data_IF_676540111752
#
_entry.id   IF_676540111752
#
_cell.length_a   1.000
_cell.length_b   1.000
_cell.length_c   1.000
_cell.angle_alpha   90.00
_cell.angle_beta   90.00
_cell.angle_gamma   90.00
#
_symmetry.space_group_name_H-M   'P 1'
#
loop_
_entity.id
_entity.type
_entity.pdbx_description
1 polymer ?
#
# COMPACT_ATOMS: atom_id res chain seq x y z
N UNK A 1 -30.26 15.14 -9.56
CA UNK A 1 -29.04 15.48 -8.51
C UNK A 1 -28.70 14.64 -7.97
N UNK A 2 -28.75 13.19 -8.32
CA UNK A 2 -27.46 11.85 -7.81
C UNK A 2 -26.54 11.86 -8.58
N UNK A 3 -26.26 12.45 -10.11
CA UNK A 3 -25.38 12.52 -10.97
C UNK A 3 -24.14 13.36 -10.94
N UNK A 4 -24.68 14.95 -10.21
CA UNK A 4 -24.20 15.76 -10.11
C UNK A 4 -23.19 15.71 -8.35
N UNK A 5 -23.72 14.85 -7.40
CA UNK A 5 -23.38 14.57 -6.47
C UNK A 5 -22.15 13.75 -6.64
N UNK A 6 -22.27 12.64 -7.39
CA UNK A 6 -21.60 11.61 -7.51
C UNK A 6 -19.79 11.99 -8.33
N UNK A 7 -20.05 13.10 -9.04
CA UNK A 7 -19.02 13.77 -10.12
C UNK A 7 -18.69 13.98 -8.89
N UNK A 8 -19.01 15.26 -7.88
CA UNK A 8 -18.38 15.53 -7.06
C UNK A 8 -17.70 14.61 -6.01
N UNK A 9 -18.05 13.69 -5.31
CA UNK A 9 -17.26 12.38 -4.63
C UNK A 9 -15.87 12.38 -5.36
N UNK A 10 -16.30 11.89 -6.87
CA UNK A 10 -14.91 11.38 -7.62
C UNK A 10 -13.97 12.41 -7.72
N UNK A 11 -14.07 13.95 -7.82
CA UNK A 11 -13.45 14.90 -8.17
C UNK A 11 -12.93 14.73 -6.78
N UNK A 12 -13.33 14.96 -5.64
CA UNK A 12 -12.62 14.88 -4.40
C UNK A 12 -12.04 13.76 -3.86
N UNK A 13 -12.18 12.69 -4.75
CA UNK A 13 -11.24 11.42 -4.11
C UNK A 13 -9.70 11.80 -5.17
N UNK A 14 -10.11 11.71 -6.79
CA UNK A 14 -9.23 12.19 -7.43
C UNK A 14 -8.48 13.70 -6.95
N UNK A 15 -8.51 14.58 -6.44
CA UNK A 15 -7.97 15.80 -6.25
C UNK A 15 -7.22 15.46 -4.86
N UNK A 16 -7.78 14.76 -3.53
CA UNK A 16 -6.89 14.06 -2.99
C UNK A 16 -5.87 13.11 -2.87
N UNK A 17 -6.10 12.67 -4.03
CA UNK A 17 -5.17 11.04 -4.06
C UNK A 17 -4.13 11.89 -5.00
N UNK A 18 -4.16 12.80 -5.51
CA UNK A 18 -3.49 14.08 -6.56
C UNK A 18 -2.66 14.42 -5.69
N UNK A 19 -2.85 14.84 -4.62
CA UNK A 19 -2.43 16.33 -3.73
C UNK A 19 -1.52 15.11 -2.91
N UNK A 20 -1.86 13.92 -2.32
CA UNK A 20 -1.35 13.19 -1.66
C UNK A 20 0.03 12.35 -2.44
N UNK A 21 0.31 12.13 -3.85
CA UNK A 21 1.30 11.59 -4.28
C UNK A 21 2.15 12.67 -5.14
N UNK A 22 1.37 13.91 -5.69
CA UNK A 22 2.43 15.09 -5.86
C UNK A 22 2.78 16.28 -4.41
N UNK A 23 2.42 16.33 -3.67
CA UNK A 23 2.94 17.14 -2.31
C UNK A 23 4.17 16.75 -2.19
N UNK A 24 4.54 15.81 -1.55
CA UNK A 24 6.29 15.96 -1.62
C UNK A 24 6.86 16.21 -2.94
N UNK A 25 6.88 15.64 -4.00
CA UNK A 25 7.49 16.15 -4.68
C UNK A 25 7.51 17.71 -4.95
N UNK A 26 6.28 18.48 -5.01
CA UNK A 26 6.09 19.48 -5.41
C UNK A 26 6.28 20.63 -4.07
N UNK A 27 6.58 20.46 -2.95
CA UNK A 27 7.02 20.72 -2.04
C UNK A 27 8.72 20.84 -1.73
N UNK A 28 9.26 19.73 -2.33
CA UNK A 28 10.28 19.53 -2.34
C UNK A 28 11.35 20.20 -3.77
N UNK A 29 10.25 20.36 -5.66
CA UNK A 29 11.07 20.80 -6.03
C UNK A 29 10.85 21.91 -6.57
N UNK A 30 9.75 22.51 -5.83
CA UNK A 30 8.69 23.70 -6.35
C UNK A 30 8.95 24.99 -5.34
N UNK A 31 8.99 24.26 -4.24
CA UNK A 31 8.98 24.78 -3.09
C UNK A 31 7.65 25.10 -2.27
N UNK A 32 6.54 24.68 -3.33
CA UNK A 32 4.88 24.78 -2.83
C UNK A 32 5.09 23.51 -1.37
N UNK A 33 4.19 24.67 -0.43
CA UNK A 33 4.05 23.72 0.63
C UNK A 33 3.23 23.14 0.44
N UNK A 34 3.05 21.57 1.36
CA UNK A 34 3.08 20.63 1.34
C UNK A 34 1.23 20.64 1.37
N UNK A 35 0.47 20.49 -0.04
CA UNK A 35 -0.96 21.02 -0.48
C UNK A 35 -1.69 19.56 0.06
N UNK A 36 -1.26 18.43 0.53
CA UNK A 36 -2.17 17.28 1.04
C UNK A 36 -2.06 17.66 2.60
N UNK A 37 -1.43 18.23 3.29
CA UNK A 37 -1.86 18.79 4.95
C UNK A 37 -3.32 19.53 5.17
N UNK A 38 -3.35 20.55 4.21
CA UNK A 38 -4.31 21.33 4.30
C UNK A 38 -6.03 21.09 3.71
N UNK A 39 -5.82 19.83 2.43
CA UNK A 39 -6.33 18.82 2.09
C UNK A 39 -7.04 18.04 2.82
N UNK A 40 -5.84 16.83 3.95
CA UNK A 40 -6.03 16.10 4.85
C UNK A 40 -7.22 16.93 5.71
N UNK A 41 -6.79 18.16 6.16
CA UNK A 41 -7.24 18.51 7.52
C UNK A 41 -9.31 18.46 6.77
N UNK A 42 -9.33 19.70 5.98
CA UNK A 42 -10.17 19.52 5.29
C UNK A 42 -11.52 18.53 4.74
N UNK A 43 -10.65 17.47 4.81
CA UNK A 43 -11.54 16.04 4.29
C UNK A 43 -12.43 15.57 5.35
N UNK A 44 -11.69 15.87 6.57
CA UNK A 44 -12.22 15.28 7.80
C UNK A 44 -13.81 15.84 8.16
N UNK A 45 -14.29 17.20 7.92
CA UNK A 45 -15.40 17.71 8.32
C UNK A 45 -15.99 18.10 7.07
N UNK A 46 -15.31 17.48 5.78
CA UNK A 46 -16.45 18.00 4.40
C UNK A 46 -16.69 15.92 4.67
N UNK A 47 -16.26 14.99 4.82
CA UNK A 47 -16.58 13.71 4.72
C UNK A 47 -17.72 13.48 6.03
N UNK A 48 -17.31 14.21 7.07
CA UNK A 48 -18.83 14.14 8.43
C UNK A 48 -20.18 15.04 7.72
N UNK A 49 -19.52 16.25 6.95
CA UNK A 49 -20.92 16.74 6.21
C UNK A 49 -21.65 15.67 5.17
N UNK A 50 -20.52 15.01 4.76
CA UNK A 50 -21.52 14.32 3.48
C UNK A 50 -22.39 13.15 4.42
N UNK A 51 -21.52 12.57 5.24
CA UNK A 51 -22.57 11.51 6.25
C UNK A 51 -23.87 11.94 6.91
N UNK A 52 -23.53 12.83 7.51
CA UNK A 52 -25.30 13.16 7.83
C UNK A 52 -25.65 13.67 7.19
N UNK A 53 -25.89 14.56 5.89
CA UNK A 53 -26.91 14.79 4.15
C UNK A 53 -27.04 13.52 3.34
N UNK A 54 -26.27 12.23 3.69
CA UNK A 54 -26.52 11.71 2.94
C UNK A 54 -27.06 10.16 3.85
N UNK A 55 -26.96 9.93 5.15
CA UNK A 55 -26.92 8.50 5.59
C UNK A 55 -28.02 7.69 5.77
N UNK A 56 -28.48 7.93 4.75
CA UNK A 56 -29.85 6.73 4.41
C UNK A 56 -29.25 5.27 3.81
N UNK A 57 -29.97 4.60 4.81
CA UNK A 57 -29.73 2.93 4.41
C UNK A 57 -28.16 2.17 4.02
N UNK A 58 -27.20 2.30 4.82
CA UNK A 58 -26.17 2.34 4.49
C UNK A 58 -25.76 0.66 4.27
N UNK A 59 -25.16 0.03 3.54
CA UNK A 59 -25.12 -1.24 3.60
C UNK A 59 -24.27 -1.86 4.89
N UNK A 60 -25.23 -2.94 5.66
CA UNK A 60 -24.43 -3.19 7.01
C UNK A 60 -23.35 -3.84 6.85
N UNK A 61 -22.76 -4.39 5.87
CA UNK A 61 -21.10 -5.00 5.95
C UNK A 61 -20.34 -4.02 5.63
N UNK A 62 -20.73 -2.90 4.64
CA UNK A 62 -19.86 -1.60 4.80
C UNK A 62 -19.47 -0.99 5.75
N UNK A 63 -20.83 -1.21 6.83
CA UNK A 63 -21.07 0.03 7.97
C UNK A 63 -20.28 -0.42 9.22
N UNK A 64 -19.83 -1.73 9.01
CA UNK A 64 -18.86 -2.79 10.20
C UNK A 64 -17.67 -2.36 9.33
N UNK A 65 -17.29 -2.40 8.72
CA UNK A 65 -15.82 -1.95 7.98
C UNK A 65 -15.28 -0.21 8.24
N UNK A 66 -16.51 0.41 7.67
CA UNK A 66 -16.17 1.83 8.30
C UNK A 66 -16.42 2.23 9.79
N UNK A 67 -17.60 1.50 11.00
CA UNK A 67 -17.00 1.49 12.38
C UNK A 67 -16.10 1.74 12.67
N UNK A 68 -15.15 -0.03 12.47
CA UNK A 68 -13.59 -0.50 12.52
C UNK A 68 -12.97 0.97 12.27
N UNK A 69 -12.79 1.04 11.34
CA UNK A 69 -11.87 2.36 11.15
C UNK A 69 -12.14 3.47 11.53
N UNK A 70 -13.27 3.94 11.75
CA UNK A 70 -13.66 4.75 12.65
C UNK A 70 -13.23 4.98 14.00
N UNK A 71 -13.37 3.90 14.70
CA UNK A 71 -12.92 3.49 16.23
C UNK A 71 -11.54 3.43 15.89
N UNK A 72 -10.68 2.40 15.11
CA UNK A 72 -9.53 2.34 15.45
C UNK A 72 -8.90 3.57 14.76
N UNK A 73 -8.87 4.94 14.06
CA UNK A 73 -8.44 5.97 14.07
C UNK A 73 -9.24 7.20 15.05
N UNK A 74 -10.08 6.78 15.05
CA UNK A 74 -10.76 8.15 16.35
C UNK A 74 -10.59 7.90 17.14
N UNK A 75 -9.98 6.92 18.18
CA UNK A 75 -9.49 6.48 19.12
C UNK A 75 -7.81 7.38 19.21
N UNK A 76 -7.22 6.53 18.04
CA UNK A 76 -6.27 7.75 17.81
C UNK A 76 -5.73 9.07 17.92
N UNK A 77 -7.03 9.49 17.13
CA UNK A 77 -6.90 10.80 17.10
C UNK A 77 -7.48 11.72 18.89
N UNK A 78 -7.51 11.02 20.04
CA UNK A 78 -7.58 11.37 21.66
C UNK A 78 -6.56 12.40 21.91
N UNK A 79 -5.19 11.81 21.03
CA UNK A 79 -3.56 12.08 21.33
C UNK A 79 -3.90 14.15 20.54
N UNK A 80 -4.80 14.24 19.86
CA UNK A 80 -4.94 15.49 19.26
C UNK A 80 -5.04 16.46 20.54
N UNK A 81 -5.67 15.99 21.36
CA UNK A 81 -6.16 16.40 22.72
C UNK A 81 -5.51 16.45 24.02
N UNK A 82 -4.87 15.34 23.97
CA UNK A 82 -4.32 14.70 25.20
C UNK A 82 -2.38 15.07 25.41
N UNK A 83 -2.04 15.01 24.31
CA UNK A 83 -0.83 14.55 24.58
C UNK A 83 -0.14 16.12 23.65
N UNK A 84 1.37 16.36 23.99
CA UNK A 84 1.92 17.42 23.47
C UNK A 84 2.60 16.81 22.28
N UNK A 85 1.96 17.47 20.98
CA UNK A 85 2.61 16.89 19.62
C UNK A 85 2.89 18.10 19.23
N UNK A 86 4.11 17.71 17.80
CA UNK A 86 4.99 18.59 17.48
C UNK A 86 4.14 18.93 16.08
N UNK A 87 4.26 19.29 15.35
CA UNK A 87 3.95 19.82 14.12
C UNK A 87 3.29 18.78 13.18
N UNK A 88 4.42 17.80 13.30
CA UNK A 88 4.60 16.62 11.88
C UNK A 88 3.58 15.34 12.62
N UNK A 89 4.04 15.19 13.91
CA UNK A 89 3.24 14.26 14.39
C UNK A 89 1.53 14.50 14.34
N UNK A 90 0.91 15.80 14.93
CA UNK A 90 -0.05 16.95 14.42
C UNK A 90 -0.37 16.01 12.64
N UNK A 91 0.10 16.81 11.83
CA UNK A 91 -0.07 15.88 10.80
C UNK A 91 -0.06 14.14 10.52
N UNK A 92 0.59 13.83 10.87
CA UNK A 92 0.64 12.28 11.03
C UNK A 92 -0.61 11.64 11.57
N UNK A 93 -1.06 12.42 12.84
CA UNK A 93 -2.70 11.59 13.07
C UNK A 93 -3.85 12.28 12.28
N UNK A 94 -3.68 13.29 11.63
CA UNK A 94 -4.57 13.36 10.66
C UNK A 94 -5.01 12.54 9.06
N UNK A 95 -3.58 12.43 8.78
CA UNK A 95 -3.11 11.21 8.13
C UNK A 95 -3.81 10.04 8.10
N UNK A 96 -3.96 9.46 9.29
CA UNK A 96 -4.40 8.13 10.38
C UNK A 96 -5.83 8.61 10.16
N UNK A 97 -6.23 9.76 10.58
CA UNK A 97 -7.62 10.42 10.60
C UNK A 97 -8.66 10.02 9.70
N UNK A 98 -7.71 10.60 8.41
CA UNK A 98 -8.30 10.30 7.09
C UNK A 98 -8.88 9.16 6.22
N UNK A 99 -8.82 7.92 7.14
CA UNK A 99 -8.79 6.80 6.29
C UNK A 99 -10.25 6.59 6.41
N UNK A 100 -11.46 7.04 7.41
CA UNK A 100 -12.17 6.36 7.39
C UNK A 100 -13.08 7.36 5.97
N UNK A 101 -12.79 8.35 6.55
CA UNK A 101 -13.44 9.35 5.16
C UNK A 101 -12.99 8.98 3.67
N UNK A 102 -11.83 8.71 3.46
CA UNK A 102 -11.58 8.07 1.89
C UNK A 102 -12.06 6.52 1.56
N UNK A 103 -12.53 5.58 2.95
CA UNK A 103 -13.03 4.44 2.76
C UNK A 103 -14.81 5.06 2.55
N UNK A 104 -15.20 5.70 2.97
CA UNK A 104 -16.60 6.48 2.74
C UNK A 104 -17.02 6.94 1.66
N UNK A 105 -16.03 8.25 0.63
CA UNK A 105 -16.31 8.36 -0.39
C UNK A 105 -16.08 7.24 -1.18
N UNK A 106 -15.21 6.28 -1.27
CA UNK A 106 -15.10 5.04 -2.16
C UNK A 106 -16.77 4.19 -2.40
N UNK A 107 -17.04 3.99 -0.97
CA UNK A 107 -18.36 3.34 -0.93
C UNK A 107 -19.06 4.45 -1.63
N UNK A 108 -19.68 5.47 -0.85
CA UNK A 108 -20.49 6.59 -1.99
C UNK A 108 -20.26 6.41 -3.13
N UNK A 109 -19.07 6.17 -3.61
CA UNK A 109 -19.25 6.61 -5.49
C UNK A 109 -19.24 4.96 -6.17
N UNK A 110 -18.76 3.64 -5.48
CA UNK A 110 -18.93 2.38 -5.65
C UNK A 110 -20.42 2.24 -6.05
N UNK A 111 -20.80 2.59 -5.02
CA UNK A 111 -22.61 2.08 -4.49
C UNK A 111 -23.40 2.90 -5.52
N UNK A 112 -22.68 3.63 -6.09
CA UNK A 112 -23.97 4.53 -6.94
C UNK A 112 -23.48 4.81 -8.24
N UNK A 113 -21.88 4.08 -8.55
CA UNK A 113 -21.41 4.09 -9.79
C UNK A 113 -22.30 3.19 -10.90
N UNK A 114 -22.62 3.66 -12.35
CA UNK A 114 -23.07 2.48 -13.38
C UNK A 114 -22.80 1.61 -13.74
N UNK A 115 -21.17 1.40 -13.51
CA UNK A 115 -20.03 0.57 -13.94
C UNK A 115 -18.84 0.67 -12.90
N UNK A 116 -18.76 0.50 -11.42
CA UNK A 116 -18.38 0.03 -10.68
C UNK A 116 -17.17 -0.38 -11.10
N UNK A 117 -16.90 -1.82 -11.73
CA UNK A 117 -15.80 -2.32 -12.12
C UNK A 117 -15.06 -1.21 -12.96
N UNK A 118 -15.52 -0.66 -14.00
CA UNK A 118 -14.73 0.42 -14.71
C UNK A 118 -14.16 1.19 -14.23
N UNK A 119 -14.62 2.20 -12.98
CA UNK A 119 -14.65 3.28 -11.99
C UNK A 119 -12.98 2.40 -11.58
N UNK A 120 -13.46 1.78 -10.87
CA UNK A 120 -12.11 1.00 -9.83
C UNK A 120 -10.34 0.89 -10.95
N UNK A 121 -11.37 0.18 -12.46
CA UNK A 121 -9.85 0.23 -13.04
C UNK A 121 -8.89 1.33 -13.48
N UNK A 122 -10.07 2.02 -13.72
CA UNK A 122 -9.31 3.68 -14.29
C UNK A 122 -9.06 4.62 -12.85
N UNK A 123 -9.01 4.17 -11.81
CA UNK A 123 -8.60 4.32 -9.59
C UNK A 123 -7.45 3.61 -10.32
N UNK A 124 -7.27 2.79 -10.20
CA UNK A 124 -6.09 1.84 -10.12
C UNK A 124 -4.99 2.17 -11.22
N UNK A 125 -5.94 2.84 -12.69
CA UNK A 125 -4.89 2.71 -13.58
C UNK A 125 -4.19 4.34 -12.86
N UNK A 126 -4.68 5.23 -12.43
CA UNK A 126 -4.23 6.26 -11.85
C UNK A 126 -3.34 6.17 -10.87
N UNK A 127 -3.45 5.62 -9.73
CA UNK A 127 -2.57 5.01 -8.82
C UNK A 127 -1.28 4.65 -9.44
N UNK A 128 -1.12 4.02 -10.38
CA UNK A 128 -0.30 2.87 -10.82
C UNK A 128 0.52 3.68 -11.82
N UNK A 129 0.20 4.77 -12.48
CA UNK A 129 0.72 5.98 -12.89
C UNK A 129 1.71 7.03 -12.04
N UNK A 130 1.42 6.73 -10.52
CA UNK A 130 2.16 8.06 -10.13
C UNK A 130 3.00 6.60 -9.16
N UNK A 131 3.21 5.15 -9.39
CA UNK A 131 4.25 4.50 -8.96
C UNK A 131 4.69 3.77 -9.58
N UNK A 132 4.65 3.94 -10.96
CA UNK A 132 5.45 3.26 -12.30
C UNK A 132 6.54 4.28 -13.11
N UNK A 133 5.47 5.58 -13.16
CA UNK A 133 6.48 6.34 -14.34
C UNK A 133 7.02 7.07 -13.14
N UNK A 134 7.26 7.73 -12.06
CA UNK A 134 8.39 8.44 -11.70
C UNK A 134 9.66 7.62 -11.14
N UNK A 135 9.41 6.36 -10.85
CA UNK A 135 10.43 5.56 -11.18
C UNK A 135 11.41 5.34 -11.84
N UNK A 136 11.07 5.19 -13.17
CA UNK A 136 10.73 4.91 -14.35
C UNK A 136 12.10 6.36 -15.01
N UNK A 137 11.32 7.57 -14.93
CA UNK A 137 11.85 8.88 -15.09
C UNK A 137 12.95 9.08 -14.30
N UNK A 138 13.22 8.76 -13.17
CA UNK A 138 14.90 8.44 -12.07
C UNK A 138 15.65 7.53 -12.77
N UNK A 139 15.65 6.32 -12.99
CA UNK A 139 15.69 5.74 -14.20
C UNK A 139 16.46 5.97 -15.23
N UNK A 140 16.04 6.57 -16.13
CA UNK A 140 16.14 7.44 -17.24
C UNK A 140 16.93 8.62 -17.39
N UNK A 141 17.05 9.22 -16.65
CA UNK A 141 17.23 10.65 -16.10
C UNK A 141 18.27 10.67 -15.13
N UNK A 142 18.38 10.28 -14.05
CA UNK A 142 19.00 10.52 -13.05
C UNK A 142 18.87 11.26 -11.47
N UNK A 143 17.22 11.62 -12.50
CA UNK A 143 16.98 13.08 -11.15
C UNK A 143 15.94 12.59 -10.47
N UNK A 144 16.41 13.08 -9.23
CA UNK A 144 15.44 12.77 -8.35
C UNK A 144 14.22 13.47 -7.95
N UNK A 145 13.17 13.46 -7.73
CA UNK A 145 11.77 14.04 -7.71
C UNK A 145 11.74 14.53 -5.56
N UNK A 146 12.26 13.78 -4.88
CA UNK A 146 12.11 14.18 -3.40
C UNK A 146 13.99 13.63 -3.09
N UNK A 147 14.32 14.32 -2.15
CA UNK A 147 15.45 14.05 -1.26
C UNK A 147 14.70 13.01 -0.26
N UNK A 148 16.08 12.29 0.25
CA UNK A 148 16.26 11.66 1.45
C UNK A 148 16.61 12.28 2.58
N UNK A 149 16.40 12.04 3.53
CA UNK A 149 16.96 12.33 5.20
C UNK A 149 18.24 11.57 5.33
N UNK A 150 18.44 10.41 5.21
CA UNK A 150 18.75 9.25 4.85
C UNK A 150 20.35 9.55 4.05
N UNK A 151 21.33 9.82 4.83
CA UNK A 151 23.42 9.67 4.28
C UNK A 151 23.42 8.65 2.83
N UNK A 152 22.58 6.90 3.67
CA UNK A 152 22.77 5.90 2.38
C UNK A 152 22.25 6.29 0.86
N UNK A 153 21.29 7.15 1.30
CA UNK A 153 20.07 7.10 -0.34
C UNK A 153 20.78 8.12 -1.60
N UNK A 154 21.87 8.85 -0.89
CA UNK A 154 23.07 9.59 -1.96
C UNK A 154 23.97 8.88 -2.59
N UNK A 155 24.86 7.71 -2.22
CA UNK A 155 25.81 7.21 -2.55
C UNK A 155 25.07 5.84 -3.00
N UNK A 156 24.01 5.14 -2.87
CA UNK A 156 23.79 4.02 -3.32
C UNK A 156 22.63 4.31 -4.53
N UNK A 157 22.43 4.98 -5.17
CA UNK A 157 22.05 5.82 -6.60
C UNK A 157 20.40 4.67 -6.05
N UNK A 158 19.79 4.72 -5.13
CA UNK A 158 18.28 4.08 -4.97
C UNK A 158 16.92 4.73 -5.61
N UNK A 159 16.03 3.97 -5.94
CA UNK A 159 14.90 4.54 -6.58
C UNK A 159 13.72 4.70 -5.44
N UNK A 160 13.78 5.98 -6.12
CA UNK A 160 12.22 6.04 -4.55
C UNK A 160 10.69 6.82 -5.24
N UNK A 161 11.37 7.27 -7.00
CA UNK A 161 9.83 8.17 -7.13
C UNK A 161 9.48 9.43 -6.46
N UNK A 162 8.23 9.67 -6.15
CA UNK A 162 7.21 10.15 -5.39
C UNK A 162 7.77 10.24 -3.94
N UNK A 163 8.58 8.85 -3.43
CA UNK A 163 8.38 8.92 -2.04
C UNK A 163 9.93 9.24 -1.51
N UNK A 164 9.73 9.43 0.07
CA UNK A 164 10.65 9.83 0.49
C UNK A 164 12.08 8.56 0.71
N UNK A 165 11.29 7.38 0.87
CA UNK A 165 12.34 6.18 1.17
C UNK A 165 11.37 5.21 -0.18
N UNK A 166 12.78 4.32 -0.36
CA UNK A 166 12.95 3.16 -1.90
C UNK A 166 11.35 1.96 -0.89
N UNK A 167 11.53 1.88 0.36
CA UNK A 167 10.90 0.79 0.83
C UNK A 167 9.57 1.55 1.06
N UNK A 168 8.88 2.96 1.02
CA UNK A 168 7.60 2.84 0.98
C UNK A 168 7.15 2.53 -0.69
N UNK A 169 8.02 3.16 -1.53
CA UNK A 169 7.28 3.00 -3.16
C UNK A 169 7.09 0.99 -3.14
N UNK A 170 8.34 0.51 -2.78
CA UNK A 170 8.27 -0.76 -2.78
C UNK A 170 6.87 -1.40 -1.89
N UNK A 171 6.76 -1.55 -0.70
CA UNK A 171 5.64 -1.47 -0.40
C UNK A 171 4.24 -1.22 -0.66
N UNK A 172 4.00 0.00 -1.58
CA UNK A 172 2.74 0.49 -2.00
C UNK A 172 3.01 -0.20 -3.38
N UNK A 173 3.71 -0.38 -4.18
CA UNK A 173 3.51 -1.65 -5.18
C UNK A 173 3.48 -2.63 -4.76
N UNK A 174 3.60 -3.15 -4.02
CA UNK A 174 3.45 -4.71 -3.44
C UNK A 174 1.74 -4.58 -3.05
N UNK A 175 1.53 -3.54 -2.02
CA UNK A 175 -0.04 -3.50 -2.25
C UNK A 175 -1.17 -3.42 -3.36
N UNK A 176 -0.65 -2.85 -4.39
CA UNK A 176 -1.27 -2.63 -5.25
C UNK A 176 -1.33 -3.69 -6.58
N UNK A 177 -0.37 -4.43 -6.86
CA UNK A 177 -0.44 -5.85 -7.28
C UNK A 177 -1.63 -7.07 -7.44
N UNK A 178 -1.85 -7.08 -6.08
CA UNK A 178 -2.92 -8.08 -6.09
C UNK A 178 -4.21 -7.61 -6.30
N UNK A 179 -4.30 -6.54 -6.51
CA UNK A 179 -5.58 -5.32 -7.15
C UNK A 179 -5.69 -5.24 -8.65
N UNK A 180 -4.85 -5.50 -8.79
CA UNK A 180 -4.32 -5.04 -10.52
C UNK A 180 -4.84 -6.28 -10.73
N UNK A 181 -4.18 -7.54 -10.19
CA UNK A 181 -4.73 -8.98 -10.53
C UNK A 181 -6.34 -8.89 -10.44
N UNK A 182 -6.99 -8.79 -9.63
CA UNK A 182 -8.40 -8.83 -9.54
C UNK A 182 -9.22 -8.28 -10.06
N UNK A 183 -9.19 -6.97 -10.63
CA UNK A 183 -10.04 -6.52 -11.35
C UNK A 183 -9.71 -6.26 -13.15
N UNK A 184 -7.88 -6.40 -13.50
CA UNK A 184 -7.77 -6.30 -14.76
C UNK A 184 -7.43 -7.84 -15.24
N UNK A 185 -7.25 -9.04 -14.68
CA UNK A 185 -6.69 -10.27 -15.17
C UNK A 185 -7.57 -11.36 -15.17
N UNK A 186 -9.11 -11.28 -14.93
CA UNK A 186 -10.13 -12.43 -14.51
C UNK A 186 -11.29 -11.43 -15.33
N UNK A 187 -11.47 -12.35 -16.08
CA UNK A 187 -13.34 -11.78 -16.72
C UNK A 187 -13.09 -10.93 -17.62
N UNK A 188 -12.22 -10.44 -18.36
CA UNK A 188 -12.35 -9.11 -18.83
C UNK A 188 -11.70 -9.18 -20.50
N UNK A 189 -12.00 -7.99 -21.08
CA UNK A 189 -11.90 -8.44 -22.30
C UNK A 189 -9.99 -8.41 -22.63
N UNK A 190 -9.79 -9.11 -23.56
CA UNK A 190 -7.94 -9.13 -24.11
C UNK A 190 -7.41 -7.64 -23.77
N UNK A 191 -7.94 -6.87 -24.24
CA UNK A 191 -6.80 -5.31 -24.16
C UNK A 191 -6.92 -4.95 -22.74
N UNK A 192 -8.06 -4.67 -21.72
CA UNK A 192 -7.60 -5.39 -20.62
C UNK A 192 -6.82 -6.30 -19.61
N UNK A 193 -6.94 -7.20 -19.98
CA UNK A 193 -5.95 -8.26 -19.68
C UNK A 193 -4.40 -8.31 -19.76
N UNK A 194 -4.11 -7.55 -20.88
CA UNK A 194 -2.91 -7.20 -21.63
C UNK A 194 -2.62 -5.95 -20.65
N UNK A 195 -3.31 -4.86 -20.52
CA UNK A 195 -2.87 -3.94 -19.76
C UNK A 195 -3.04 -4.21 -18.25
N UNK A 196 -3.49 -5.27 -17.63
CA UNK A 196 -3.62 -5.95 -16.58
C UNK A 196 -2.01 -6.59 -15.97
N UNK A 197 -1.56 -7.19 -17.24
CA UNK A 197 -0.31 -7.86 -16.86
C UNK A 197 1.10 -7.03 -17.24
N UNK A 198 0.61 -5.53 -18.08
CA UNK A 198 1.80 -5.20 -18.29
C UNK A 198 2.01 -4.02 -16.94
N UNK A 199 0.74 -3.96 -16.32
CA UNK A 199 0.86 -3.04 -15.06
C UNK A 199 1.49 -3.75 -13.97
N UNK A 200 0.99 -4.79 -13.84
CA UNK A 200 1.36 -5.94 -12.73
C UNK A 200 2.78 -6.30 -12.85
N UNK A 201 3.69 -6.42 -14.16
CA UNK A 201 4.70 -6.36 -14.91
C UNK A 201 5.75 -5.18 -14.27
N UNK A 202 5.51 -4.18 -14.39
CA UNK A 202 5.88 -3.07 -14.22
C UNK A 202 6.02 -2.56 -12.50
N UNK A 203 4.74 -2.86 -11.96
CA UNK A 203 4.61 -2.83 -10.58
C UNK A 203 5.95 -3.53 -9.64
N UNK A 204 6.15 -5.41 -10.45
CA UNK A 204 7.20 -6.02 -10.35
C UNK A 204 8.07 -5.22 -10.36
N UNK A 205 8.65 -4.92 -11.77
CA UNK A 205 9.89 -4.15 -11.64
C UNK A 205 10.22 -3.29 -10.59
N UNK A 206 9.42 -2.08 -10.56
CA UNK A 206 9.56 -1.41 -9.44
C UNK A 206 9.92 -2.09 -8.16
N UNK A 207 9.18 -2.95 -7.73
CA UNK A 207 9.71 -3.55 -6.46
C UNK A 207 11.08 -3.75 -6.68
N UNK A 208 11.49 -4.73 -7.52
CA UNK A 208 13.02 -4.67 -7.15
C UNK A 208 13.97 -3.67 -7.64
N UNK A 209 12.93 -2.75 -8.21
CA UNK A 209 13.95 -1.63 -8.42
C UNK A 209 14.25 -0.86 -6.84
N UNK A 210 13.24 -1.04 -6.39
CA UNK A 210 13.78 -0.26 -4.58
C UNK A 210 14.65 -1.22 -4.19
N UNK A 211 14.96 -2.28 -4.39
CA UNK A 211 15.64 -3.13 -3.18
C UNK A 211 15.17 -3.74 -2.04
N UNK A 212 13.70 -3.87 -2.22
CA UNK A 212 13.04 -4.06 -0.58
C UNK A 212 13.01 -5.86 -1.03
N UNK A 213 13.86 -6.15 0.09
CA UNK A 213 13.73 -7.86 -0.51
C UNK A 213 12.89 -8.43 0.32
N UNK A 214 11.94 -8.32 1.28
CA UNK A 214 10.19 -8.44 1.92
C UNK A 214 9.54 -8.40 0.93
N UNK A 215 9.63 -7.15 0.42
CA UNK A 215 8.68 -6.90 -0.77
C UNK A 215 8.62 -7.79 -2.46
N UNK A 216 9.91 -7.85 -2.45
CA UNK A 216 10.20 -8.93 -3.71
C UNK A 216 9.99 -10.37 -3.26
N UNK A 217 10.14 -10.98 -2.07
CA UNK A 217 9.99 -12.29 -1.73
C UNK A 217 8.43 -12.30 -1.82
N UNK A 218 7.58 -11.41 -1.22
CA UNK A 218 6.00 -11.24 -1.24
C UNK A 218 5.53 -11.39 -2.55
N UNK A 219 5.97 -10.26 -3.51
CA UNK A 219 5.77 -10.15 -5.35
C UNK A 219 5.77 -11.19 -5.90
N UNK A 220 6.92 -12.42 -5.63
CA UNK A 220 7.47 -13.70 -6.07
C UNK A 220 6.78 -14.58 -5.63
N UNK A 221 5.82 -14.53 -4.43
CA UNK A 221 5.11 -15.08 -3.79
C UNK A 221 3.53 -15.43 -4.70
N UNK A 222 3.24 -14.04 -4.91
CA UNK A 222 2.12 -13.39 -5.44
C UNK A 222 2.18 -14.10 -6.88
N UNK A 223 3.06 -13.78 -7.63
CA UNK A 223 3.54 -14.19 -9.07
C UNK A 223 3.23 -15.88 -9.05
N UNK A 224 3.45 -16.81 -8.37
CA UNK A 224 3.85 -18.27 -8.81
C UNK A 224 2.06 -18.10 -7.90
N UNK A 225 1.72 -17.35 -7.06
CA UNK A 225 0.22 -18.10 -6.91
C UNK A 225 -0.93 -17.65 -7.81
N UNK A 226 -0.36 -16.37 -8.64
CA UNK A 226 -1.56 -16.04 -9.64
C UNK A 226 -0.98 -16.95 -11.11
N UNK A 227 0.11 -17.52 -11.10
CA UNK A 227 0.80 -18.66 -12.29
C UNK A 227 0.13 -19.93 -12.06
N UNK A 228 0.28 -20.20 -10.84
CA UNK A 228 -0.80 -22.26 -10.08
C UNK A 228 -1.96 -21.74 -10.55
N UNK A 229 -3.03 -20.83 -10.53
CA UNK A 229 -4.36 -20.46 -10.68
C UNK A 229 -4.37 -20.37 -12.07
N UNK A 230 -3.60 -20.41 -13.24
CA UNK A 230 -4.39 -20.14 -14.12
C UNK A 230 -3.99 -21.43 -15.27
N UNK A 231 -4.80 -22.73 -14.81
CA UNK A 231 -5.24 -23.90 -15.12
C UNK A 231 -4.05 -24.84 -15.55
N UNK A 232 -2.50 -25.01 -15.24
CA UNK A 232 -1.89 -25.60 -15.41
C UNK A 232 -0.76 -25.98 -14.13
N UNK A 233 -1.72 -25.59 -12.66
CA UNK A 233 -0.93 -25.61 -11.47
C UNK A 233 0.11 -26.69 -11.12
N UNK A 234 0.15 -27.71 -11.34
CA UNK A 234 1.42 -28.79 -11.09
C UNK A 234 2.53 -28.66 -12.46
N UNK A 235 2.13 -28.35 -13.33
CA UNK A 235 3.19 -28.57 -14.23
C UNK A 235 3.96 -26.78 -14.27
N UNK A 236 3.29 -25.74 -13.98
CA UNK A 236 3.86 -25.06 -13.61
C UNK A 236 4.37 -24.28 -12.51
N UNK A 237 4.41 -25.18 -11.55
CA UNK A 237 4.88 -25.63 -10.20
C UNK A 237 6.72 -26.33 -10.66
N UNK A 238 6.10 -27.45 -11.38
CA UNK A 238 7.25 -28.07 -11.52
C UNK A 238 8.26 -27.04 -12.69
N UNK A 239 8.10 -26.28 -13.35
CA UNK A 239 8.99 -25.76 -14.46
C UNK A 239 9.62 -24.49 -13.89
N UNK A 240 8.76 -23.87 -12.92
CA UNK A 240 9.31 -22.60 -11.74
C UNK A 240 10.28 -23.27 -10.60
N UNK A 241 9.85 -24.89 -10.56
CA UNK A 241 10.99 -25.30 -9.20
C UNK A 241 12.37 -25.83 -10.29
N UNK A 242 11.91 -26.48 -11.40
CA UNK A 242 13.23 -26.84 -12.40
C UNK A 242 13.96 -25.33 -12.76
N UNK A 243 12.91 -24.07 -13.16
CA UNK A 243 13.65 -23.36 -13.28
C UNK A 243 14.67 -22.28 -12.09
N UNK A 244 14.19 -22.45 -10.97
CA UNK A 244 14.61 -21.95 -9.64
C UNK A 244 15.68 -22.83 -9.72
N UNK A 245 15.86 -24.22 -9.56
CA UNK A 245 16.53 -25.15 -9.23
C UNK A 245 17.73 -25.28 -10.64
N UNK A 246 17.78 -24.38 -11.68
CA UNK A 246 18.64 -24.37 -12.65
C UNK A 246 19.71 -22.98 -12.64
N UNK A 247 18.79 -21.52 -12.34
CA UNK A 247 19.01 -20.37 -11.62
C UNK A 247 20.41 -20.92 -10.45
N UNK A 248 19.66 -21.49 -9.43
CA UNK A 248 20.57 -21.97 -8.44
C UNK A 248 22.22 -22.65 -8.75
N UNK A 249 21.94 -23.85 -9.40
CA UNK A 249 22.88 -24.14 -10.13
C UNK A 249 24.56 -23.06 -10.47
N UNK A 250 23.82 -21.75 -11.14
CA UNK A 250 24.63 -20.83 -11.80
C UNK A 250 25.58 -20.24 -10.30
N UNK A 251 26.71 -20.70 -10.47
CA UNK A 251 27.86 -20.08 -9.46
C UNK A 251 27.43 -18.96 -9.68
N UNK A 252 26.90 -17.90 -8.19
CA UNK A 252 27.15 -16.64 -7.92
C UNK A 252 28.53 -15.97 -8.46
N UNK A 253 29.09 -16.07 -8.57
CA UNK A 253 30.76 -15.35 -9.45
C UNK A 253 30.52 -15.10 -10.53
N UNK A 254 30.15 -16.01 -11.52
CA UNK A 254 29.01 -15.40 -12.82
C UNK A 254 28.38 -14.37 -12.99
N UNK A 255 27.11 -14.31 -12.02
CA UNK A 255 26.25 -13.80 -12.08
C UNK A 255 27.12 -12.04 -11.57
N UNK A 256 27.84 -11.96 -10.37
CA UNK A 256 28.39 -11.29 -9.56
C UNK A 256 29.41 -10.41 -11.08
N UNK A 257 30.01 -11.15 -11.81
CA UNK A 257 31.39 -10.52 -13.04
C UNK A 257 30.32 -10.14 -14.25
N UNK A 258 29.18 -11.08 -14.59
CA UNK A 258 28.51 -10.52 -15.38
C UNK A 258 27.86 -8.89 -15.01
N UNK A 259 27.17 -9.01 -13.78
CA UNK A 259 26.70 -7.77 -13.34
C UNK A 259 27.59 -6.25 -13.72
N UNK A 260 29.23 -6.51 -13.02
CA UNK A 260 30.32 -5.83 -13.41
C UNK A 260 30.90 -5.22 -14.29
N UNK A 261 30.49 -6.29 -15.81
CA UNK A 261 30.83 -6.17 -16.77
C UNK A 261 30.21 -5.22 -17.50
N UNK A 262 29.02 -4.77 -16.58
CA UNK A 262 28.07 -3.71 -17.44
C UNK A 262 28.24 -2.67 -17.40
N UNK A 263 29.52 -2.91 -16.89
CA UNK A 263 30.52 -1.02 -16.52
C UNK A 263 30.59 -0.25 -17.91
N UNK A 264 30.36 1.10 -18.16
CA UNK A 264 30.34 2.05 -19.16
C UNK A 264 29.45 2.37 -19.86
N UNK A 265 27.60 2.14 -19.60
CA UNK A 265 26.92 3.08 -19.62
C UNK A 265 26.36 3.12 -18.18
N UNK A 266 26.21 4.16 -18.08
CA UNK A 266 25.37 4.97 -16.83
C UNK A 266 23.85 4.16 -16.36
N UNK A 267 23.31 3.96 -17.42
CA UNK A 267 22.07 3.12 -17.08
C UNK A 267 21.99 1.93 -17.08
N UNK A 268 23.05 1.17 -17.64
CA UNK A 268 23.18 -0.59 -16.90
C UNK A 268 23.88 -0.36 -16.10
N UNK A 269 24.96 0.17 -15.73
CA UNK A 269 25.65 0.17 -14.58
C UNK A 269 24.50 0.37 -13.18
N UNK A 270 23.99 1.89 -13.67
CA UNK A 270 22.45 2.01 -12.54
C UNK A 270 21.55 0.77 -12.24
N UNK A 271 21.14 -0.82 -13.28
CA UNK A 271 20.77 -1.62 -12.99
C UNK A 271 21.41 -2.46 -12.44
N UNK A 272 22.80 -2.84 -12.69
CA UNK A 272 23.82 -4.09 -12.59
C UNK A 272 24.07 -4.14 -11.42
N UNK A 273 24.79 -2.55 -10.47
CA UNK A 273 24.82 -2.10 -9.41
C UNK A 273 23.59 -2.42 -8.32
N UNK A 274 22.21 -2.40 -8.85
CA UNK A 274 21.26 -2.64 -7.95
C UNK A 274 20.57 -4.20 -7.80
N UNK A 275 20.88 -4.82 -8.60
CA UNK A 275 21.10 -6.24 -9.13
C UNK A 275 21.97 -6.70 -8.04
N UNK A 276 23.05 -6.86 -8.05
CA UNK A 276 24.46 -7.06 -7.52
C UNK A 276 24.16 -6.31 -5.70
N UNK A 277 23.70 -5.13 -5.77
CA UNK A 277 23.76 -4.78 -4.29
C UNK A 277 22.39 -5.74 -3.24
N UNK A 278 21.00 -6.00 -4.42
CA UNK A 278 19.72 -7.41 -3.87
C UNK A 278 20.73 -8.67 -3.72
N UNK A 279 21.72 -8.69 -4.39
CA UNK A 279 21.48 -10.65 -4.45
C UNK A 279 23.25 -10.68 -3.76
N UNK A 280 24.16 -9.70 -3.40
CA UNK A 280 25.30 -10.04 -3.23
C UNK A 280 25.57 -9.92 -1.17
N UNK A 281 24.65 -8.56 -1.43
CA UNK A 281 25.03 -7.61 0.00
C UNK A 281 24.28 -8.38 0.96
N UNK A 282 24.75 -9.81 1.30
CA UNK A 282 23.74 -10.13 2.20
C UNK A 282 24.28 -9.98 3.98
N UNK A 283 25.80 -9.56 3.77
CA UNK A 283 26.06 -9.90 5.65
C UNK A 283 26.37 -8.21 5.92
N UNK A 284 26.02 -6.76 5.30
CA UNK A 284 25.76 -5.57 5.67
C UNK A 284 24.07 -4.99 6.52
N UNK A 285 23.72 -6.12 6.23
CA UNK A 285 22.75 -5.59 6.94
C UNK A 285 21.82 -5.17 8.47
N UNK A 286 23.07 -4.50 8.78
CA UNK A 286 22.59 -3.96 9.96
C UNK A 286 21.10 -3.87 10.75
N UNK A 287 19.54 -3.50 9.79
CA UNK A 287 18.65 -3.13 9.66
C UNK A 287 18.03 -4.44 10.12
N UNK A 288 18.29 -5.76 9.41
CA UNK A 288 17.44 -7.10 9.77
C UNK A 288 17.42 -6.93 11.53
N UNK A 289 18.63 -7.00 11.83
CA UNK A 289 19.33 -7.39 13.31
C UNK A 289 18.55 -6.17 14.24
N UNK A 290 18.82 -4.75 13.51
CA UNK A 290 18.19 -3.94 14.80
C UNK A 290 16.29 -4.23 14.36
N UNK A 291 15.53 -4.59 13.89
CA UNK A 291 14.28 -5.42 13.67
C UNK A 291 13.95 -6.24 14.18
N UNK A 292 14.84 -7.10 14.87
CA UNK A 292 14.58 -8.20 15.12
C UNK A 292 14.79 -8.24 16.73
N UNK A 293 15.95 -6.73 17.43
CA UNK A 293 16.02 -6.97 18.17
C UNK A 293 14.57 -5.88 18.97
N UNK A 294 13.97 -5.23 18.19
CA UNK A 294 12.29 -4.41 18.06
C UNK A 294 11.79 -5.51 18.73
N UNK A 295 11.09 -6.41 17.85
CA UNK A 295 10.45 -7.60 17.67
C UNK A 295 10.79 -8.44 18.92
N UNK A 296 12.31 -8.55 19.53
CA UNK A 296 11.75 -9.71 20.66
C UNK A 296 11.91 -8.99 21.88
N UNK A 297 12.28 -7.45 21.69
CA UNK A 297 11.69 -6.91 23.20
C UNK A 297 10.68 -6.48 23.22
N UNK A 298 9.82 -5.97 22.00
CA UNK A 298 8.41 -6.18 22.48
C UNK A 298 7.88 -7.58 22.98
N UNK A 299 7.68 -8.49 22.23
CA UNK A 299 7.57 -9.58 22.44
C UNK A 299 7.88 -10.31 24.07
N UNK A 300 8.94 -9.76 24.66
CA UNK A 300 9.06 -10.21 25.69
C UNK A 300 9.25 -9.50 26.91
N UNK A 301 8.83 -8.04 26.79
CA UNK A 301 7.88 -7.24 27.54
C UNK A 301 6.94 -6.41 27.06
N UNK A 302 5.48 -6.85 26.56
CA UNK A 302 4.56 -6.26 26.23
C UNK A 302 3.71 -5.43 27.11
N UNK A 303 3.61 -4.19 26.96
CA UNK A 303 3.91 -3.10 27.64
C UNK A 303 1.79 -3.17 27.55
N UNK A 304 0.72 -2.74 28.73
CA UNK A 304 -0.88 -2.68 28.66
C UNK A 304 -0.98 -1.59 28.87
N UNK A 305 -1.32 -1.26 27.22
CA UNK A 305 -1.62 0.57 27.06
C UNK A 305 -3.10 0.40 26.30
N UNK A 306 -4.06 1.48 26.90
CA UNK A 306 -5.34 1.13 26.56
C UNK A 306 -5.35 2.65 25.59
N UNK A 307 -4.36 3.38 25.75
CA UNK A 307 -4.56 4.35 24.96
C UNK A 307 -3.46 4.51 24.25
N UNK A 308 -1.96 4.04 24.50
CA UNK A 308 -0.89 4.46 23.75
C UNK A 308 -0.28 4.87 24.24
N UNK A 309 1.06 5.42 23.84
CA UNK A 309 2.11 6.62 24.08
C UNK A 309 1.84 7.88 23.22
N UNK A 310 1.07 7.78 22.11
CA UNK A 310 1.06 8.24 21.44
C UNK A 310 1.87 7.70 20.09
N UNK A 311 1.81 8.86 18.66
CA UNK A 311 2.63 8.69 17.49
C UNK A 311 3.81 9.33 17.81
N UNK A 312 4.61 8.43 17.54
CA UNK A 312 6.19 8.34 17.09
C UNK A 312 6.91 8.80 18.06
N UNK A 313 5.89 7.95 19.47
CA UNK A 313 6.61 8.52 21.02
C UNK A 313 6.88 7.26 21.81
N UNK A 314 8.25 6.39 21.11
CA UNK A 314 8.12 5.25 22.03
C UNK A 314 9.83 5.28 23.02
N UNK A 315 10.23 6.44 22.88
CA UNK A 315 11.34 6.38 23.50
C UNK A 315 11.08 5.76 24.87
N UNK A 316 9.97 6.14 25.79
CA UNK A 316 9.52 5.43 27.12
C UNK A 316 9.50 4.49 27.11
N UNK A 317 9.58 3.45 26.05
CA UNK A 317 9.50 2.28 26.21
C UNK A 317 10.80 1.34 25.58
N UNK A 318 11.39 2.06 24.75
CA UNK A 318 12.30 1.33 24.10
C UNK A 318 13.98 1.71 24.49
N UNK A 319 13.68 3.04 25.10
CA UNK A 319 15.24 3.90 25.40
C UNK A 319 15.97 2.85 26.18
N UNK A 320 17.20 2.69 26.40
CA UNK A 320 18.45 2.27 26.95
C UNK A 320 18.06 0.68 26.88
N UNK A 321 17.24 0.02 26.35
CA UNK A 321 16.77 -1.43 26.11
C UNK A 321 17.47 -1.75 24.63
N UNK A 322 17.92 -0.85 23.86
CA UNK A 322 17.77 -1.25 22.50
C UNK A 322 19.29 -0.87 22.06
N UNK A 323 20.08 -1.02 20.88
CA UNK A 323 21.69 -0.57 20.74
C UNK A 323 21.23 0.41 19.37
N UNK A 324 20.14 1.11 19.18
CA UNK A 324 19.96 2.01 18.14
C UNK A 324 18.94 2.90 18.60
N UNK A 325 18.48 3.89 18.52
CA UNK A 325 17.33 4.60 18.52
C UNK A 325 16.29 5.23 17.76
N UNK A 326 16.17 4.22 16.75
CA UNK A 326 15.56 4.65 15.23
C UNK A 326 14.16 3.86 16.08
N UNK A 327 14.05 2.79 16.65
CA UNK A 327 12.69 2.20 17.37
C UNK A 327 12.14 3.67 18.07
N UNK A 328 12.49 4.62 18.53
CA UNK A 328 12.12 5.34 19.80
C UNK A 328 10.95 6.29 18.97
N UNK A 329 11.06 6.30 17.46
CA UNK A 329 10.13 7.09 16.63
C UNK A 329 9.52 6.31 15.43
N UNK A 330 9.86 5.02 15.19
CA UNK A 330 9.49 4.01 14.43
C UNK A 330 9.91 2.63 14.39
N UNK A 331 8.77 1.22 15.28
CA UNK A 331 9.56 0.00 15.33
C UNK A 331 9.63 -0.47 13.99
N UNK A 332 9.91 -0.01 13.18
CA UNK A 332 9.61 -0.76 11.48
C UNK A 332 8.31 -1.80 11.70
N UNK A 333 7.16 -1.71 12.03
CA UNK A 333 6.16 -2.73 12.17
C UNK A 333 4.52 -2.12 12.36
N UNK A 334 3.82 -1.73 11.43
CA UNK A 334 2.66 -1.26 11.63
C UNK A 334 1.63 -1.95 13.06
N UNK A 335 2.22 -3.47 13.06
CA UNK A 335 1.06 -3.66 14.48
C UNK A 335 1.95 -3.23 16.10
N UNK A 336 2.84 -3.18 16.09
CA UNK A 336 3.42 -2.70 16.80
C UNK A 336 3.30 -0.91 17.02
N UNK A 337 3.65 -0.13 15.89
CA UNK A 337 3.05 1.01 15.86
C UNK A 337 1.95 1.54 16.17
N UNK A 338 0.76 0.47 15.84
CA UNK A 338 -0.24 0.81 16.08
C UNK A 338 -0.86 0.74 17.49
N UNK A 339 -0.36 -0.40 18.89
CA UNK A 339 -0.04 -0.67 19.43
C UNK A 339 0.36 -0.18 20.56
N UNK A 340 1.43 0.57 20.10
CA UNK A 340 2.69 1.27 21.07
C UNK A 340 1.86 3.15 20.90
N UNK A 341 1.60 3.44 19.78
CA UNK A 341 1.17 4.29 19.52
C UNK A 341 -0.62 4.89 19.96
N UNK A 342 -1.33 3.98 19.82
CA UNK A 342 -3.09 4.12 19.84
C UNK A 342 -3.73 3.28 20.62
N UNK A 343 -3.04 2.35 21.74
CA UNK A 343 -3.22 1.63 22.68
C UNK A 343 -4.01 0.27 21.42
N UNK A 344 -4.95 -0.49 22.62
CA UNK A 344 -5.70 -1.92 22.70
C UNK A 344 -6.86 -1.64 22.02
N UNK A 345 -7.76 -0.51 22.10
CA UNK A 345 -8.65 -0.42 21.23
C UNK A 345 -8.20 -0.13 19.39
N UNK A 346 -7.69 0.73 19.28
CA UNK A 346 -7.20 0.86 17.87
C UNK A 346 -6.59 -0.66 17.19
N UNK A 347 -5.43 -1.20 17.87
CA UNK A 347 -5.74 -2.44 17.74
C UNK A 347 -6.32 -3.42 17.17
N UNK A 348 -7.32 -3.15 18.62
CA UNK A 348 -8.57 -4.75 18.53
C UNK A 348 -9.64 -3.80 17.36
N UNK A 349 -9.53 -2.96 17.25
CA UNK A 349 -10.24 -2.29 15.76
C UNK A 349 -9.81 -2.56 14.51
N UNK A 350 -8.42 -2.77 14.60
CA UNK A 350 -7.67 -3.27 13.14
C UNK A 350 -7.62 -4.37 12.75
N UNK A 351 -7.76 -5.53 14.23
CA UNK A 351 -7.57 -6.42 13.77
C UNK A 351 -9.07 -7.14 13.16
N UNK A 352 -9.89 -6.28 14.08
CA UNK A 352 -11.72 -6.68 13.53
C UNK A 352 -11.51 -6.92 12.00
N UNK A 353 -11.26 -5.32 11.89
CA UNK A 353 -11.12 -5.30 10.44
C UNK A 353 -10.61 -5.84 9.53
N UNK A 354 -9.41 -6.14 9.68
CA UNK A 354 -8.98 -7.50 9.35
C UNK A 354 -9.40 -8.93 8.61
N UNK A 355 -9.97 -9.34 10.37
CA UNK A 355 -11.01 -11.27 10.26
C UNK A 355 -12.47 -10.85 9.46
N UNK A 356 -12.88 -9.55 9.68
CA UNK A 356 -14.00 -9.17 8.83
C UNK A 356 -13.54 -9.11 6.93
N UNK A 357 -12.70 -8.47 6.87
CA UNK A 357 -11.95 -7.91 5.41
C UNK A 357 -11.98 -10.04 5.19
N UNK A 358 -11.48 -10.67 5.88
CA UNK A 358 -11.15 -11.66 5.17
C UNK A 358 -12.83 -12.83 5.05
N UNK A 359 -13.29 -12.75 6.51
CA UNK A 359 -15.01 -13.29 6.32
C UNK A 359 -15.74 -13.39 4.63
N UNK A 360 -15.87 -11.64 4.79
CA UNK A 360 -16.72 -10.65 3.93
C UNK A 360 -16.10 -11.16 2.15
N UNK A 361 -14.83 -11.02 1.83
CA UNK A 361 -14.12 -11.72 0.64
C UNK A 361 -14.11 -13.53 0.34
N UNK A 362 -14.00 -13.97 1.37
CA UNK A 362 -14.16 -15.42 1.62
C UNK A 362 -16.02 -15.42 0.81
N UNK A 363 -16.55 -15.06 1.52
CA UNK A 363 -18.39 -15.10 1.73
C UNK A 363 -18.63 -14.57 0.47
N UNK A 364 -17.69 -13.64 -0.44
CA UNK A 364 -18.08 -12.96 -1.49
C UNK A 364 -18.60 -13.20 -2.72
N UNK A 365 -20.33 -13.38 -2.89
CA UNK A 365 -20.76 -13.89 -4.00
C UNK A 365 -20.56 -13.36 -5.26
N UNK A 366 -20.11 -11.48 -5.45
CA UNK A 366 -19.72 -11.29 -6.41
C UNK A 366 -18.40 -11.58 -6.77
N UNK A 367 -17.59 -12.51 -6.39
CA UNK A 367 -16.33 -12.56 -6.72
C UNK A 367 -16.07 -13.92 -7.08
N UNK A 368 -15.19 -14.12 -8.44
CA UNK A 368 -15.11 -15.57 -8.76
C UNK A 368 -13.88 -16.10 -8.05
N UNK A 369 -13.59 -17.84 -7.92
CA UNK A 369 -12.94 -18.31 -7.04
C UNK A 369 -11.70 -17.79 -6.84
N UNK A 370 -11.22 -17.35 -8.64
CA UNK A 370 -9.66 -16.66 -8.43
C UNK A 370 -9.78 -15.56 -7.79
N UNK A 371 -10.57 -14.86 -8.14
CA UNK A 371 -10.29 -13.40 -7.83
C UNK A 371 -10.57 -13.41 -6.02
N UNK A 372 -11.44 -14.52 -5.48
CA UNK A 372 -11.45 -14.02 -4.08
C UNK A 372 -10.25 -14.62 -3.47
N UNK A 373 -9.33 -15.96 -3.95
CA UNK A 373 -8.02 -16.33 -4.07
C UNK A 373 -7.22 -15.12 -3.47
N UNK A 374 -6.94 -14.50 -4.66
CA UNK A 374 -5.76 -13.38 -5.10
C UNK A 374 -6.52 -11.75 -4.10
N UNK A 375 -7.72 -11.98 -3.98
CA UNK A 375 -8.57 -11.37 -2.93
C UNK A 375 -7.89 -11.11 -1.33
N UNK A 376 -7.96 -12.13 -1.09
CA UNK A 376 -7.35 -12.81 0.34
C UNK A 376 -6.50 -12.33 0.52
N UNK A 377 -5.23 -13.04 -0.43
CA UNK A 377 -3.80 -12.61 -0.67
C UNK A 377 -3.40 -10.82 -0.21
N UNK A 378 -4.67 -10.51 -0.70
CA UNK A 378 -4.25 -9.30 -0.91
C UNK A 378 -3.82 -8.09 0.52
N UNK A 379 -4.92 -9.36 1.30
CA UNK A 379 -5.12 -8.39 2.83
C UNK A 379 -3.68 -9.09 3.91
N UNK A 380 -3.55 -10.55 3.06
CA UNK A 380 -2.51 -10.96 3.84
C UNK A 380 -1.03 -10.40 3.27
N UNK A 381 -0.68 -10.11 2.59
CA UNK A 381 0.11 -9.08 1.89
C UNK A 381 0.30 -8.06 2.86
N UNK A 382 -1.20 -6.59 2.97
CA UNK A 382 -1.06 -5.61 3.45
C UNK A 382 -0.08 -5.79 4.77
N UNK A 383 -0.38 -6.86 5.83
CA UNK A 383 -0.39 -7.45 6.75
C UNK A 383 1.31 -7.88 6.97
N UNK A 384 1.50 -8.70 5.88
CA UNK A 384 3.09 -8.56 5.48
C UNK A 384 3.91 -7.13 5.58
N UNK A 385 3.34 -6.96 4.65
CA UNK A 385 3.51 -5.34 3.93
C UNK A 385 4.04 -4.47 5.32
N UNK A 386 2.72 -4.25 6.15
CA UNK A 386 3.04 -3.65 7.64
C UNK A 386 4.36 -4.02 7.71
N UNK A 387 5.52 -4.69 8.03
CA UNK A 387 6.59 -4.90 8.55
C UNK A 387 7.74 -4.67 7.45
N UNK A 388 7.56 -3.19 6.25
CA UNK A 388 8.49 -2.72 5.52
C UNK A 388 8.48 -1.69 5.67
N UNK A 389 7.91 -0.85 5.56
CA UNK A 389 7.44 0.98 5.62
C UNK A 389 8.28 1.59 6.86
N UNK A 390 8.57 3.27 7.03
CA UNK A 390 9.09 3.22 8.18
C UNK A 390 8.09 4.03 8.57
N UNK A 391 6.41 3.89 8.20
CA UNK A 391 4.88 4.44 8.86
C UNK A 391 4.03 4.30 7.73
N UNK A 392 2.92 3.40 8.55
CA UNK A 392 1.87 3.05 7.21
C UNK A 392 0.63 4.39 7.33
N UNK A 393 0.82 4.86 8.24
CA UNK A 393 -0.26 6.27 8.86
C UNK A 393 -0.03 7.61 8.01
N UNK A 394 1.35 7.94 7.52
CA UNK A 394 1.51 8.60 6.20
C UNK A 394 1.27 8.41 4.93
N UNK A 395 0.63 7.17 4.92
CA UNK A 395 0.32 6.86 3.44
C UNK A 395 -0.99 6.50 3.19
N UNK A 396 -1.83 6.49 3.38
CA UNK A 396 -3.50 6.49 3.21
C UNK A 396 -4.05 5.80 2.31
N UNK A 397 -3.34 5.76 0.73
CA UNK A 397 -3.49 5.37 -0.35
C UNK A 397 -2.96 4.28 -0.56
N UNK A 398 -2.20 3.57 0.69
CA UNK A 398 -1.45 1.98 0.76
C UNK A 398 -2.89 0.94 1.11
N UNK A 399 -4.05 1.55 1.60
CA UNK A 399 -5.29 1.07 2.15
C UNK A 399 -5.91 1.39 0.97
N UNK A 400 -6.17 1.66 0.05
CA UNK A 400 -6.99 1.63 -0.98
C UNK A 400 -7.24 0.29 -2.35
N UNK A 401 -5.60 -0.44 -2.30
CA UNK A 401 -5.96 -1.64 -2.87
C UNK A 401 -7.25 -2.47 -2.00
N UNK A 402 -7.10 -2.35 -0.65
CA UNK A 402 -7.68 -3.50 0.43
C UNK A 402 -9.24 -2.88 0.50
N UNK A 403 -9.85 -1.48 0.55
CA UNK A 403 -11.05 -1.03 0.67
C UNK A 403 -11.71 -1.18 -0.88
N UNK A 404 -10.81 -1.56 -2.09
CA UNK A 404 -12.20 -1.58 -3.24
C UNK A 404 -12.33 -3.10 -3.79
N UNK A 405 -11.28 -3.61 -3.43
CA UNK A 405 -11.78 -4.97 -3.24
C UNK A 405 -12.89 -5.43 -2.55
N UNK A 406 -12.63 -5.14 -1.10
CA UNK A 406 -13.58 -5.11 -0.06
C UNK A 406 -14.87 -4.63 -0.63
N UNK A 407 -14.97 -3.62 -0.97
CA UNK A 407 -16.23 -2.60 -1.30
C UNK A 407 -16.78 -3.93 -2.68
N UNK A 408 -15.83 -3.97 -3.78
CA UNK A 408 -16.82 -5.09 -4.91
C UNK A 408 -16.99 -6.15 -4.39
N UNK A 409 -16.06 -6.79 -3.52
CA UNK A 409 -16.87 -8.00 -2.70
C UNK A 409 -18.34 -8.20 -1.77
N UNK A 410 -18.47 -6.66 -1.56
CA UNK A 410 -19.85 -6.88 -0.67
C UNK A 410 -21.18 -5.64 -0.73
N UNK A 411 -20.63 -4.98 -2.11
CA UNK A 411 -22.00 -4.26 -3.00
C UNK A 411 -22.13 -4.88 -4.23
N UNK A 412 -23.29 -5.31 -4.36
CA UNK A 412 -24.20 -5.53 -5.08
C UNK A 412 -23.88 -4.99 -6.46
N UNK A 413 -23.18 -5.94 -7.50
CA UNK A 413 -22.75 -5.71 -8.48
C UNK A 413 -24.38 -5.14 -9.56
N UNK A 414 -24.73 -4.21 -10.13
CA UNK A 414 -26.01 -4.16 -11.22
C UNK A 414 -25.62 -4.84 -12.28
N UNK A 415 -26.08 -6.02 -12.70
CA UNK A 415 -25.64 -6.68 -14.01
C UNK A 415 -26.00 -5.77 -14.88
N UNK A 416 -24.53 -5.88 -15.79
CA UNK A 416 -24.55 -5.18 -17.53
C UNK A 416 -26.10 -5.90 -17.97
N UNK A 417 -26.41 -6.94 -18.28
CA UNK A 417 -27.87 -7.53 -18.24
C UNK A 417 -29.00 -6.28 -17.93
N UNK A 418 -28.60 -5.64 -16.89
CA UNK A 418 -29.58 -4.77 -16.28
C UNK A 418 -30.30 -3.96 -17.81
N UNK A 419 -28.79 -3.08 -17.74
CA UNK A 419 -29.03 -1.83 -19.25
C UNK A 419 -29.19 -2.82 -20.78
N UNK A 420 -28.90 -3.95 -21.03
CA UNK A 420 -29.08 -4.71 -22.02
C UNK A 420 -30.77 -4.54 -22.47
N UNK A 421 -31.88 -4.32 -21.63
CA UNK A 421 -33.37 -4.36 -21.46
C UNK A 421 -33.87 -2.79 -21.57
N UNK A 422 -32.80 -1.99 -21.70
CA UNK A 422 -33.18 -0.62 -21.58
C UNK A 422 -32.83 -0.09 -23.30
N UNK A 423 -32.21 -0.28 -23.90
CA UNK A 423 -31.96 0.10 -25.29
C UNK A 423 -31.85 -1.13 -26.49
N UNK A 424 -33.51 -1.84 -26.47
CA UNK A 424 -34.03 -1.91 -27.43
C UNK A 424 -35.08 -0.94 -27.56
N UNK A 425 -35.04 -0.40 -28.77
CA UNK A 425 -36.02 0.23 -29.72
C UNK A 425 -37.29 -0.33 -29.98
#
# INVERSE_FOLDING_TARGET
MKLKTQTLYITLIYTISTAYMLGPMLSYKAGIPRIDNPLTILLLPTALLIFALESKRFNGKAGRMLAALAIMCGWGGIHLFITTLDSVRIMDTFFFLSLPSLFYLLYLVLSRHENPMAFIRHLLLFFCAFIIIPPAVEILTGIQFVQADEVLAIDAGIIKGFFFNPNNLGTTALCFAPAVLVFFNIDVSKKEYLLGLILFLCLGVVIFASASRTATLCYIILFILNLIYRNNGLFTLMTIGVTGAGLSMIPKQYIADFLLSLHGNAFLENISSRLYLFLFDLESDNSVGYRQEIYNYFWEHPPFLLLGYGPKKFQEYFGGHLSDSLAFENPHSFLIELYLGFGLISLTAFLFYAAYYFFCVAAGRNMKNKQRVIGLAAMGLFLLAGFIPSTIFRMPFIWLPCFLIFLYSVLPQRDTAYNAYRYTP
#
